data_IF_943741852731
#
_entry.id   IF_943741852731
#
_cell.length_a   1.000
_cell.length_b   1.000
_cell.length_c   1.000
_cell.angle_alpha   90.00
_cell.angle_beta   90.00
_cell.angle_gamma   90.00
#
_symmetry.space_group_name_H-M   'P 1'
#
loop_
_entity.id
_entity.type
_entity.pdbx_description
1 polymer ?
#
# COMPACT_ATOMS: atom_id res chain seq x y z
N UNK A 1 49.45 -9.72 10.86
CA UNK A 1 48.07 -9.01 10.41
C UNK A 1 47.89 -7.78 11.20
N UNK A 2 47.52 -6.57 10.26
CA UNK A 2 47.18 -5.17 10.84
C UNK A 2 45.94 -5.37 10.92
N UNK A 3 45.35 -4.66 12.20
CA UNK A 3 43.85 -4.46 12.81
C UNK A 3 43.20 -3.36 11.61
N UNK A 4 42.08 -3.62 11.22
CA UNK A 4 41.20 -2.61 10.10
C UNK A 4 40.68 -1.29 10.92
N UNK A 5 41.17 -0.66 10.62
CA UNK A 5 40.49 0.88 11.36
C UNK A 5 39.46 1.70 10.67
N UNK A 6 38.38 0.99 11.77
CA UNK A 6 36.71 1.22 10.77
C UNK A 6 36.52 3.24 11.37
N UNK A 7 36.69 3.71 10.30
CA UNK A 7 36.36 5.09 10.45
C UNK A 7 34.82 5.35 10.78
N UNK A 8 34.58 5.42 11.30
CA UNK A 8 33.10 5.95 11.93
C UNK A 8 33.09 7.44 11.85
N UNK A 9 31.83 7.41 10.63
CA UNK A 9 31.86 9.35 10.41
C UNK A 9 31.32 9.73 11.48
N UNK A 10 31.91 10.24 11.88
CA UNK A 10 30.97 11.03 12.96
C UNK A 10 30.39 12.29 12.79
N UNK A 11 28.47 12.68 13.03
CA UNK A 11 28.60 13.26 12.68
C UNK A 11 28.38 15.27 13.34
N UNK A 12 29.76 15.73 12.98
CA UNK A 12 29.82 16.72 13.55
C UNK A 12 28.67 18.01 13.73
N UNK A 13 27.90 18.08 14.70
CA UNK A 13 27.16 18.98 15.08
C UNK A 13 27.87 20.07 15.86
N UNK A 14 27.82 20.97 14.98
CA UNK A 14 28.68 22.36 14.69
C UNK A 14 28.19 23.27 16.18
N UNK A 15 28.51 23.48 17.28
CA UNK A 15 28.25 24.50 18.09
C UNK A 15 28.84 25.71 17.80
N UNK A 16 28.40 26.72 16.16
CA UNK A 16 29.30 27.88 16.61
C UNK A 16 28.39 28.47 16.92
N UNK A 17 29.09 29.48 17.99
CA UNK A 17 28.57 30.86 18.20
C UNK A 17 28.29 31.34 17.30
N UNK A 18 26.99 32.38 17.17
CA UNK A 18 27.01 33.58 16.58
C UNK A 18 26.10 34.60 17.36
N UNK A 19 26.82 35.08 17.91
CA UNK A 19 26.66 36.80 18.26
C UNK A 19 25.40 37.38 17.55
N UNK A 20 24.84 37.42 19.15
CA UNK A 20 23.44 38.52 18.84
C UNK A 20 23.61 39.48 18.23
N UNK A 21 23.41 40.00 17.18
CA UNK A 21 23.18 41.42 16.23
C UNK A 21 21.96 41.29 16.07
N UNK A 22 21.38 42.26 17.30
CA UNK A 22 19.35 42.32 17.09
C UNK A 22 19.45 43.47 16.11
N UNK A 23 19.22 42.82 15.17
CA UNK A 23 18.43 43.98 13.70
C UNK A 23 17.30 43.39 13.88
N UNK A 24 16.24 44.55 14.17
CA UNK A 24 14.82 44.00 13.84
C UNK A 24 14.54 44.53 12.63
N UNK A 25 15.02 43.85 11.36
CA UNK A 25 13.96 43.96 10.10
C UNK A 25 13.00 42.95 9.92
N UNK A 26 11.36 43.68 10.03
CA UNK A 26 10.76 42.67 9.82
C UNK A 26 10.46 43.13 8.38
N UNK A 27 11.76 42.03 7.75
CA UNK A 27 11.42 41.76 6.19
C UNK A 27 11.64 40.45 6.47
N UNK A 28 11.00 39.55 5.26
CA UNK A 28 10.52 38.38 5.14
C UNK A 28 12.46 37.52 4.64
N UNK A 29 12.39 36.64 5.68
CA UNK A 29 13.58 36.20 5.60
C UNK A 29 13.51 34.76 4.82
N UNK A 30 14.13 34.26 3.62
CA UNK A 30 14.10 33.63 2.65
C UNK A 30 14.71 32.41 2.89
N UNK A 31 15.45 32.21 3.91
CA UNK A 31 16.09 31.29 4.36
C UNK A 31 15.29 30.47 5.23
N UNK A 32 14.28 31.57 5.91
CA UNK A 32 13.49 30.83 6.93
C UNK A 32 12.44 29.97 6.12
N UNK A 33 11.60 30.65 5.15
CA UNK A 33 10.96 30.04 3.85
C UNK A 33 11.70 29.11 3.79
N UNK A 34 12.58 28.55 3.28
CA UNK A 34 13.36 27.45 2.67
C UNK A 34 13.48 26.36 3.72
N UNK A 35 13.52 26.70 4.97
CA UNK A 35 13.92 25.89 6.10
C UNK A 35 12.32 25.00 6.72
N UNK A 36 11.07 26.01 6.55
CA UNK A 36 9.58 25.70 6.82
C UNK A 36 9.40 25.32 5.66
N UNK A 37 9.48 25.13 4.56
CA UNK A 37 9.16 24.28 3.22
C UNK A 37 9.00 23.35 3.25
N UNK A 38 10.16 22.09 3.53
CA UNK A 38 9.75 20.42 4.28
C UNK A 38 9.12 20.33 5.65
N UNK A 39 8.42 21.13 6.15
CA UNK A 39 7.66 20.59 7.12
C UNK A 39 6.25 21.24 6.53
N UNK A 40 5.97 21.88 5.66
CA UNK A 40 4.98 22.18 4.82
C UNK A 40 4.55 21.85 4.08
N UNK A 41 5.61 21.09 3.28
CA UNK A 41 5.38 19.91 2.11
C UNK A 41 5.07 18.57 2.96
N UNK A 42 5.50 18.26 3.83
CA UNK A 42 4.53 17.13 4.53
C UNK A 42 3.56 17.28 4.99
N UNK A 43 3.06 18.19 5.81
CA UNK A 43 1.73 18.68 5.80
C UNK A 43 0.37 18.54 4.64
N UNK A 44 1.19 19.20 3.76
CA UNK A 44 0.70 19.04 2.31
C UNK A 44 0.44 17.76 1.67
N UNK A 45 1.36 16.63 1.98
CA UNK A 45 1.43 15.27 1.65
C UNK A 45 0.09 14.64 2.32
N UNK A 46 0.10 14.65 3.85
CA UNK A 46 -0.95 14.31 4.73
C UNK A 46 -2.49 14.82 3.96
N UNK A 47 -2.58 15.53 3.65
CA UNK A 47 -3.72 16.40 3.49
C UNK A 47 -4.41 16.09 1.59
N UNK A 48 -3.37 15.03 1.37
CA UNK A 48 -3.36 14.28 -0.31
C UNK A 48 -4.23 13.05 -0.02
N UNK A 49 -5.93 12.79 0.02
CA UNK A 49 -6.54 11.96 0.06
C UNK A 49 -6.02 10.77 -0.72
N UNK A 50 -5.91 9.27 -0.12
CA UNK A 50 -5.14 8.62 -1.27
C UNK A 50 -6.85 8.23 -2.08
N UNK A 51 -6.46 7.68 -3.08
CA UNK A 51 -7.09 7.54 -4.34
C UNK A 51 -7.52 6.22 -3.96
N UNK A 52 -8.80 5.96 -3.12
CA UNK A 52 -9.40 4.75 -2.37
C UNK A 52 -9.97 3.96 -4.22
N UNK A 53 -9.54 2.66 -4.16
CA UNK A 53 -10.14 1.49 -4.65
C UNK A 53 -11.70 1.53 -5.04
N UNK A 54 -12.24 1.13 -6.48
CA UNK A 54 -13.29 0.91 -6.68
C UNK A 54 -13.98 -0.20 -5.97
N UNK A 55 -13.55 -1.25 -5.47
CA UNK A 55 -13.80 -2.41 -4.65
C UNK A 55 -12.48 -2.98 -4.05
N UNK A 56 -12.51 -3.91 -3.08
CA UNK A 56 -12.17 -4.35 -1.93
C UNK A 56 -12.39 -6.08 -2.37
N UNK A 57 -11.35 -6.63 -1.65
CA UNK A 57 -11.53 -8.12 -2.29
C UNK A 57 -12.15 -9.00 -0.33
N UNK A 58 -12.12 -7.89 0.40
CA UNK A 58 -12.51 -7.70 2.02
C UNK A 58 -13.94 -6.87 2.34
N UNK A 59 -14.62 -7.55 3.00
CA UNK A 59 -16.02 -6.98 3.35
C UNK A 59 -15.43 -5.63 4.63
N UNK A 60 -15.47 -4.13 4.18
CA UNK A 60 -15.53 -3.23 5.36
C UNK A 60 -16.62 -2.52 5.03
N UNK A 61 -16.75 -1.46 6.05
CA UNK A 61 -18.16 -0.39 6.11
C UNK A 61 -17.51 0.55 4.71
N UNK A 62 -16.84 0.52 4.08
CA UNK A 62 -16.98 1.81 3.19
C UNK A 62 -17.12 0.50 1.56
N UNK A 63 -17.20 -0.90 1.76
CA UNK A 63 -17.50 -1.72 0.63
C UNK A 63 -18.32 -2.68 1.63
N UNK A 64 -19.84 -2.38 1.19
CA UNK A 64 -20.62 -3.29 2.53
C UNK A 64 -21.36 -4.17 0.44
N UNK A 65 -21.54 -3.80 -0.29
CA UNK A 65 -22.03 -4.23 -1.82
C UNK A 65 -21.11 -5.38 -2.16
N UNK A 66 -21.38 -6.45 -1.58
CA UNK A 66 -20.93 -7.74 -2.76
C UNK A 66 -21.60 -8.22 -4.06
N UNK A 67 -20.17 -8.40 -4.88
CA UNK A 67 -20.22 -8.83 -6.02
C UNK A 67 -19.26 -10.15 -6.57
N UNK A 68 -20.20 -10.99 -7.10
CA UNK A 68 -19.24 -12.32 -7.56
C UNK A 68 -18.46 -11.99 -9.14
N UNK A 69 -17.66 -12.62 -9.66
CA UNK A 69 -16.48 -11.88 -10.96
C UNK A 69 -17.22 -13.43 -11.18
N UNK A 70 -16.94 -13.77 -12.71
CA UNK A 70 -17.27 -14.76 -13.58
C UNK A 70 -16.41 -16.04 -13.17
N UNK A 71 -15.43 -16.13 -12.33
CA UNK A 71 -14.54 -16.84 -11.97
C UNK A 71 -15.01 -17.30 -10.55
N UNK A 72 -16.15 -17.05 -9.91
CA UNK A 72 -16.83 -17.29 -8.76
C UNK A 72 -16.02 -16.27 -7.52
N UNK A 73 -14.98 -15.07 -7.77
CA UNK A 73 -14.55 -14.57 -6.56
C UNK A 73 -15.21 -13.62 -5.99
N UNK A 74 -15.57 -13.56 -4.69
CA UNK A 74 -16.21 -12.42 -4.19
C UNK A 74 -15.29 -11.01 -3.99
N UNK A 75 -16.18 -10.17 -4.49
CA UNK A 75 -15.38 -8.82 -3.98
C UNK A 75 -16.78 -7.57 -3.68
N UNK A 76 -16.12 -7.09 -3.14
CA UNK A 76 -17.13 -5.84 -2.06
C UNK A 76 -16.83 -4.41 -3.02
N UNK A 77 -17.99 -3.30 -3.34
CA UNK A 77 -17.43 -2.31 -3.60
C UNK A 77 -18.73 -1.28 -2.91
N UNK A 78 -18.49 -0.13 -3.05
CA UNK A 78 -18.94 0.93 -1.96
C UNK A 78 -20.69 1.59 -2.44
N UNK A 79 -20.64 1.27 -3.76
CA UNK A 79 -22.18 2.00 -3.77
C UNK A 79 -22.78 0.94 -5.02
N UNK A 80 -24.49 0.80 -4.71
CA UNK A 80 -25.08 -0.43 -5.40
C UNK A 80 -25.17 0.50 -6.97
N UNK A 81 -24.44 2.19 -6.99
CA UNK A 81 -24.66 2.54 -8.28
C UNK A 81 -23.83 1.84 -9.21
N UNK A 82 -23.07 1.15 -8.50
CA UNK A 82 -21.50 0.13 -8.93
C UNK A 82 -22.09 -0.63 -10.44
N UNK A 83 -23.86 -1.49 -10.49
CA UNK A 83 -24.48 -2.10 -11.38
C UNK A 83 -24.55 -0.92 -12.79
N UNK A 84 -24.87 -0.04 -12.88
CA UNK A 84 -25.78 1.18 -13.02
C UNK A 84 -24.13 1.33 -14.13
N UNK A 85 -23.09 1.87 -13.22
CA UNK A 85 -21.96 2.15 -14.15
C UNK A 85 -21.58 1.03 -14.75
N UNK A 86 -21.23 0.42 -14.30
CA UNK A 86 -20.78 -1.20 -14.72
C UNK A 86 -21.30 -2.22 -14.82
N UNK A 87 -22.10 -1.88 -16.08
CA UNK A 87 -23.38 -3.06 -16.73
C UNK A 87 -22.38 -4.87 -16.35
N UNK A 88 -23.66 -5.68 -16.08
CA UNK A 88 -23.02 -7.09 -16.21
C UNK A 88 -22.67 -7.09 -18.22
N UNK A 89 -21.48 -8.33 -18.31
CA UNK A 89 -21.19 -7.62 -19.50
C UNK A 89 -20.71 -6.84 -20.38
N UNK A 90 -20.18 -5.91 -19.65
CA UNK A 90 -19.71 -4.71 -20.49
C UNK A 90 -18.46 -4.80 -20.41
N UNK A 91 -17.43 -4.27 -21.24
CA UNK A 91 -16.26 -4.63 -21.21
C UNK A 91 -15.33 -3.77 -20.02
N UNK A 92 -15.81 -2.56 -19.70
CA UNK A 92 -15.36 -2.09 -18.13
C UNK A 92 -15.44 -3.13 -17.11
N UNK A 93 -16.75 -3.37 -16.87
CA UNK A 93 -16.96 -5.00 -15.65
C UNK A 93 -15.56 -5.58 -15.88
N UNK A 94 -15.40 -5.86 -17.10
CA UNK A 94 -14.61 -7.22 -17.47
C UNK A 94 -13.00 -6.91 -16.55
N UNK A 95 -12.82 -5.58 -17.39
CA UNK A 95 -11.33 -5.46 -17.00
C UNK A 95 -11.32 -5.25 -15.52
N UNK A 96 -12.51 -4.63 -14.72
CA UNK A 96 -12.08 -4.48 -13.28
C UNK A 96 -12.72 -6.42 -12.91
N UNK A 97 -13.39 -6.86 -13.13
CA UNK A 97 -12.70 -8.43 -12.70
C UNK A 97 -11.88 -9.11 -13.20
N UNK A 98 -11.37 -8.91 -14.49
CA UNK A 98 -10.07 -9.27 -14.53
C UNK A 98 -8.86 -8.43 -13.63
N UNK A 99 -9.05 -7.50 -13.23
CA UNK A 99 -8.13 -7.19 -12.00
C UNK A 99 -8.21 -7.65 -10.76
N UNK A 100 -9.65 -7.65 -10.49
CA UNK A 100 -10.18 -8.69 -9.23
C UNK A 100 -9.57 -9.95 -9.01
N UNK A 101 -9.48 -10.84 -10.02
CA UNK A 101 -9.20 -12.09 -10.13
C UNK A 101 -7.86 -11.69 -9.96
N UNK A 102 -7.09 -11.21 -10.64
CA UNK A 102 -5.45 -10.99 -10.85
C UNK A 102 -4.74 -10.59 -9.37
N UNK A 103 -5.59 -9.56 -8.51
CA UNK A 103 -5.41 -9.06 -6.94
C UNK A 103 -5.72 -10.37 -6.09
N UNK A 104 -6.59 -11.23 -6.21
CA UNK A 104 -7.22 -12.32 -5.78
C UNK A 104 -5.89 -13.31 -5.58
N UNK A 105 -5.46 -13.77 -7.00
CA UNK A 105 -4.41 -14.16 -6.79
C UNK A 105 -3.11 -14.01 -6.50
N UNK A 106 -3.27 -12.93 -6.22
CA UNK A 106 -1.49 -11.91 -5.89
C UNK A 106 -1.78 -12.70 -4.23
N UNK A 107 -2.78 -11.94 -4.05
CA UNK A 107 -3.09 -12.15 -2.54
C UNK A 107 -2.91 -14.06 -2.04
N UNK A 108 -3.68 -14.82 -2.63
CA UNK A 108 -3.96 -15.91 -2.39
C UNK A 108 -1.80 -16.84 -2.51
N UNK A 109 -1.15 -16.51 -3.41
CA UNK A 109 0.30 -17.03 -3.55
C UNK A 109 1.41 -16.05 -2.38
N UNK A 110 0.79 -15.39 -1.82
CA UNK A 110 1.48 -14.39 -0.67
C UNK A 110 1.08 -15.18 -0.01
N UNK A 111 -0.18 -15.58 0.39
CA UNK A 111 -0.54 -16.36 1.56
C UNK A 111 0.17 -17.78 1.38
N UNK A 112 -0.13 -18.61 0.33
CA UNK A 112 0.50 -19.68 0.07
C UNK A 112 2.07 -19.70 0.72
N UNK A 113 3.08 -18.68 -0.14
CA UNK A 113 4.41 -19.00 0.29
C UNK A 113 4.55 -18.66 1.81
N UNK A 114 3.41 -17.93 2.59
CA UNK A 114 3.55 -18.16 3.76
C UNK A 114 3.38 -19.34 4.51
N UNK A 115 2.13 -19.65 4.40
CA UNK A 115 1.59 -21.25 4.61
C UNK A 115 2.92 -22.21 4.15
N UNK A 116 3.53 -22.30 3.21
CA UNK A 116 4.59 -23.28 2.99
C UNK A 116 5.53 -22.82 4.01
N UNK A 117 6.36 -21.76 4.28
CA UNK A 117 7.41 -21.39 5.06
C UNK A 117 7.08 -22.00 6.25
N UNK A 118 5.50 -21.71 7.11
CA UNK A 118 5.48 -22.36 8.13
C UNK A 118 5.06 -23.98 8.15
N UNK A 119 4.80 -24.99 7.21
CA UNK A 119 5.00 -25.73 7.42
C UNK A 119 6.35 -26.88 7.09
N UNK A 120 7.13 -25.52 6.77
CA UNK A 120 8.92 -26.32 7.13
C UNK A 120 9.46 -26.05 8.24
N UNK A 121 8.61 -25.06 9.51
CA UNK A 121 9.08 -25.35 11.09
C UNK A 121 8.42 -26.32 11.57
N UNK A 122 7.36 -26.83 10.77
CA UNK A 122 6.40 -28.13 11.40
C UNK A 122 4.93 -27.69 12.17
N UNK A 123 5.01 -26.00 12.50
CA UNK A 123 3.95 -25.94 13.14
C UNK A 123 2.29 -25.80 12.31
N UNK A 124 2.06 -26.07 11.24
CA UNK A 124 1.04 -26.53 10.66
C UNK A 124 1.09 -27.38 9.69
N UNK A 125 0.11 -28.53 8.97
CA UNK A 125 0.02 -29.17 8.30
C UNK A 125 -0.61 -28.53 6.90
N UNK A 126 -2.00 -27.96 7.24
CA UNK A 126 -3.04 -27.43 6.42
C UNK A 126 -2.51 -26.54 5.66
N UNK A 127 -2.63 -26.24 4.68
CA UNK A 127 -2.15 -25.15 3.42
C UNK A 127 -3.53 -24.55 2.84
N UNK A 128 -4.32 -24.04 3.07
CA UNK A 128 -5.55 -23.85 2.83
C UNK A 128 -5.82 -22.97 1.67
N UNK A 129 -4.64 -21.95 1.38
CA UNK A 129 -4.96 -20.82 0.60
C UNK A 129 -3.96 -21.60 -0.71
N UNK A 130 -2.83 -22.71 -0.28
CA UNK A 130 -2.30 -23.09 -1.45
C UNK A 130 -3.45 -24.02 -2.43
N UNK A 131 -4.40 -24.83 -1.53
CA UNK A 131 -5.34 -24.95 -2.09
C UNK A 131 -6.28 -24.42 -2.89
N UNK A 132 -6.82 -23.48 -2.52
CA UNK A 132 -8.14 -22.51 -3.10
C UNK A 132 -7.06 -22.19 -4.05
N UNK A 133 -5.74 -21.56 -4.27
CA UNK A 133 -4.75 -21.27 -6.06
C UNK A 133 -4.94 -22.50 -6.70
N UNK A 134 -4.48 -23.56 -6.61
CA UNK A 134 -4.82 -25.02 -7.66
C UNK A 134 -6.43 -25.07 -7.45
N UNK A 135 -7.72 -24.85 -6.84
CA UNK A 135 -8.42 -25.05 -7.28
C UNK A 135 -8.79 -23.80 -8.36
N UNK A 136 -8.55 -22.47 -8.25
CA UNK A 136 -9.08 -21.48 -9.17
C UNK A 136 -7.79 -21.45 -10.75
N UNK A 137 -6.38 -22.47 -10.17
CA UNK A 137 -5.92 -22.53 -11.39
C UNK A 137 -6.65 -23.46 -12.35
N UNK A 138 -7.14 -24.72 -11.83
CA UNK A 138 -8.22 -25.96 -12.31
C UNK A 138 -9.08 -25.56 -13.04
N UNK A 139 -10.01 -24.44 -12.58
CA UNK A 139 -11.13 -23.88 -13.10
C UNK A 139 -11.01 -22.71 -13.84
N UNK A 140 -9.90 -22.43 -14.33
CA UNK A 140 -9.19 -21.80 -15.78
C UNK A 140 -8.56 -22.14 -16.67
N UNK A 141 -8.60 -23.60 -16.49
CA UNK A 141 -7.88 -24.25 -17.28
C UNK A 141 -9.06 -25.13 -18.14
#
# INVERSE_FOLDING_TARGET
MAPAATQFRSFNFGAGNRTASQTSDTGFNPRVLLQILPVVFILLLNFLPSPQPIYSLSASYQYEHKFTTHKGVNYFVRSAKFEHEYPIHSPERQRVEEQVNRDYLSILGQNCRYELQRQQWGFVRETPHCDMMRRFDRADA
#
